data_IF_536304494181
#
_entry.id   IF_536304494181
#
_cell.length_a   1.000
_cell.length_b   1.000
_cell.length_c   1.000
_cell.angle_alpha   90.00
_cell.angle_beta   90.00
_cell.angle_gamma   90.00
#
_symmetry.space_group_name_H-M   'P 1'
#
loop_
_entity.id
_entity.type
_entity.pdbx_description
1 polymer ?
#
# COMPACT_ATOMS: atom_id res chain seq x y z
N UNK A 1 16.22 15.57 -14.20
CA UNK A 1 14.70 16.35 -13.53
C UNK A 1 14.03 15.18 -13.44
N UNK A 2 13.04 14.43 -12.70
CA UNK A 2 12.97 13.81 -12.19
C UNK A 2 10.67 13.93 -12.75
N UNK A 3 10.07 12.45 -12.44
CA UNK A 3 8.43 12.98 -13.01
C UNK A 3 7.74 12.94 -11.36
N UNK A 4 6.92 13.12 -11.33
CA UNK A 4 6.33 13.23 -10.35
C UNK A 4 4.53 12.55 -10.66
N UNK A 5 4.00 11.69 -9.70
CA UNK A 5 2.93 11.11 -9.91
C UNK A 5 1.90 11.60 -8.64
N UNK A 6 1.00 12.00 -8.94
CA UNK A 6 0.37 12.41 -7.54
C UNK A 6 -1.08 12.83 -8.05
N UNK A 7 -2.08 12.38 -7.20
CA UNK A 7 -3.71 12.58 -7.17
C UNK A 7 -3.51 14.19 -7.58
N UNK A 8 -4.64 14.41 -7.63
CA UNK A 8 -5.32 16.17 -8.13
C UNK A 8 -5.38 16.94 -6.81
N UNK A 9 -5.48 16.25 -5.61
CA UNK A 9 -5.53 16.77 -4.20
C UNK A 9 -4.60 17.01 -3.74
N UNK A 10 -3.41 16.42 -4.27
CA UNK A 10 -1.92 16.92 -3.93
C UNK A 10 -1.54 18.40 -4.58
N UNK A 11 -2.46 18.53 -5.53
CA UNK A 11 -1.75 19.37 -6.86
C UNK A 11 -3.08 20.92 -6.50
N UNK A 12 -4.23 20.57 -6.16
CA UNK A 12 -5.02 21.76 -6.14
C UNK A 12 -5.38 22.26 -5.03
N UNK A 13 -6.18 23.08 -4.65
CA UNK A 13 -6.61 23.71 -3.23
C UNK A 13 -6.30 22.98 -2.03
N UNK A 14 -5.07 24.03 -2.00
CA UNK A 14 -3.83 24.30 -0.78
C UNK A 14 -2.86 22.89 -0.94
N UNK A 15 -2.52 23.18 -2.06
CA UNK A 15 -1.57 22.30 -2.34
C UNK A 15 -0.05 21.83 -1.78
N UNK A 16 0.26 20.42 -1.41
CA UNK A 16 1.54 19.99 -0.87
C UNK A 16 2.18 20.30 -1.86
N UNK A 17 1.95 20.04 -2.88
CA UNK A 17 2.83 20.43 -4.13
C UNK A 17 2.72 21.58 -4.13
N UNK A 18 3.79 22.67 -3.54
CA UNK A 18 3.94 24.25 -3.63
C UNK A 18 4.40 24.34 -5.34
N UNK A 19 3.80 25.37 -5.60
CA UNK A 19 3.51 26.67 -7.21
C UNK A 19 4.75 25.92 -7.37
N UNK A 20 6.18 26.52 -6.66
CA UNK A 20 7.47 27.33 -6.63
C UNK A 20 8.13 26.10 -6.86
N UNK A 21 7.68 25.07 -6.67
CA UNK A 21 8.57 23.37 -6.66
C UNK A 21 8.17 22.89 -8.17
N UNK A 22 6.99 23.14 -8.64
CA UNK A 22 6.74 22.46 -10.00
C UNK A 22 7.99 22.66 -11.30
N UNK A 23 8.22 23.68 -11.24
CA UNK A 23 9.21 23.85 -12.27
C UNK A 23 10.87 23.18 -12.45
N UNK A 24 11.14 23.00 -11.27
CA UNK A 24 12.31 21.76 -10.88
C UNK A 24 11.80 20.51 -11.67
N UNK A 25 10.44 19.68 -11.65
CA UNK A 25 9.89 18.94 -11.97
C UNK A 25 9.92 18.87 -13.52
N UNK A 26 10.46 17.64 -14.19
CA UNK A 26 10.54 16.98 -15.54
C UNK A 26 8.75 17.41 -16.39
N UNK A 27 8.17 16.69 -15.47
CA UNK A 27 7.01 16.65 -15.94
C UNK A 27 5.85 15.95 -14.33
N UNK A 28 4.65 16.71 -14.31
CA UNK A 28 3.79 15.95 -13.63
C UNK A 28 2.51 15.08 -14.05
N UNK A 29 2.33 13.69 -13.67
CA UNK A 29 1.29 13.06 -14.08
C UNK A 29 -0.03 12.97 -13.13
N UNK A 30 -1.28 13.01 -13.15
CA UNK A 30 -2.19 13.04 -12.84
C UNK A 30 -2.72 11.38 -12.36
N UNK A 31 -2.29 11.31 -10.94
CA UNK A 31 -3.08 9.74 -10.72
C UNK A 31 -4.46 9.70 -10.64
N UNK A 32 -5.10 8.52 -11.28
CA UNK A 32 -6.32 8.66 -11.23
C UNK A 32 -6.96 6.62 -11.48
N UNK A 33 -8.13 6.34 -11.01
CA UNK A 33 -8.79 5.28 -10.64
C UNK A 33 -8.38 4.62 -12.02
N UNK A 34 -8.03 3.02 -12.46
CA UNK A 34 -7.77 2.25 -12.98
C UNK A 34 -6.92 2.54 -14.03
N UNK A 35 -6.26 3.25 -13.92
CA UNK A 35 -5.12 4.21 -15.04
C UNK A 35 -4.02 3.28 -14.29
N UNK A 36 -3.30 3.45 -15.49
CA UNK A 36 -1.78 2.31 -15.82
C UNK A 36 -0.55 3.78 -16.45
N UNK A 37 0.29 3.66 -15.57
CA UNK A 37 1.50 4.39 -15.88
C UNK A 37 3.28 3.78 -15.87
N UNK A 38 3.87 4.01 -17.11
CA UNK A 38 5.17 3.43 -16.77
C UNK A 38 6.56 4.62 -16.78
N UNK A 39 7.68 4.05 -16.42
CA UNK A 39 8.74 4.63 -16.02
C UNK A 39 9.83 3.63 -16.35
N UNK A 40 10.17 3.65 -17.47
CA UNK A 40 11.64 2.26 -17.65
C UNK A 40 10.88 0.86 -18.15
N UNK A 41 11.13 0.22 -17.00
CA UNK A 41 11.26 -1.43 -17.75
C UNK A 41 9.77 -1.32 -15.96
N UNK A 42 9.50 -0.61 -15.48
CA UNK A 42 8.52 -0.51 -14.25
C UNK A 42 7.21 -0.24 -15.02
N UNK A 43 5.86 -0.55 -14.77
CA UNK A 43 4.83 -0.26 -15.13
C UNK A 43 4.21 -0.22 -13.83
N UNK A 44 3.16 0.32 -13.96
CA UNK A 44 2.01 0.13 -12.47
C UNK A 44 0.81 1.07 -13.01
N UNK A 45 0.14 0.46 -12.01
CA UNK A 45 -1.22 1.01 -11.88
C UNK A 45 -1.93 1.77 -11.09
N UNK A 46 -3.06 2.19 -10.46
CA UNK A 46 -4.28 2.35 -9.11
C UNK A 46 -5.02 2.09 -9.46
N UNK A 47 -5.47 0.75 -9.00
CA UNK A 47 -6.44 -0.16 -9.09
C UNK A 47 -7.73 0.30 -8.91
N UNK A 48 -7.90 1.08 -7.64
CA UNK A 48 -9.25 2.01 -7.01
C UNK A 48 -8.98 2.44 -6.21
N UNK A 49 -9.84 3.68 -6.58
CA UNK A 49 -10.01 5.03 -5.17
C UNK A 49 -10.49 4.06 -3.80
N UNK A 50 -9.65 4.72 -2.83
CA UNK A 50 -9.33 4.53 -1.39
C UNK A 50 -10.71 4.71 -0.85
N UNK A 51 -11.34 4.19 -0.10
CA UNK A 51 -12.04 5.30 1.04
C UNK A 51 -11.46 5.65 1.95
N UNK A 52 -10.95 7.08 1.80
CA UNK A 52 -10.24 7.98 2.60
C UNK A 52 -10.68 9.10 2.59
N UNK A 53 -9.63 10.18 3.86
CA UNK A 53 -10.51 11.95 3.70
C UNK A 53 -9.89 12.21 2.64
N UNK A 54 -8.89 11.75 2.01
CA UNK A 54 -8.65 12.51 0.67
C UNK A 54 -8.64 11.77 -0.17
N UNK A 55 -8.46 12.46 -1.58
CA UNK A 55 -8.14 11.22 -2.91
C UNK A 55 -6.85 10.07 -2.71
N UNK A 56 -7.32 9.23 -2.16
CA UNK A 56 -6.18 8.16 -2.22
C UNK A 56 -6.48 6.71 -3.01
N UNK A 57 -4.81 6.63 -3.12
CA UNK A 57 -4.70 5.06 -4.36
C UNK A 57 -3.89 4.16 -3.91
N UNK A 58 -3.88 3.01 -3.46
CA UNK A 58 -2.86 1.89 -3.71
C UNK A 58 -2.51 1.41 -5.12
N UNK A 59 -1.40 1.15 -5.23
CA UNK A 59 -0.52 1.39 -6.24
C UNK A 59 0.11 -0.21 -6.66
N UNK A 60 -0.23 -0.55 -7.57
CA UNK A 60 0.30 -2.06 -7.82
C UNK A 60 1.37 -2.15 -8.80
N UNK A 61 2.81 -1.86 -8.32
CA UNK A 61 4.22 -2.25 -9.58
C UNK A 61 4.07 -3.21 -10.08
N UNK A 62 4.39 -3.31 -11.55
CA UNK A 62 4.37 -4.29 -12.72
C UNK A 62 6.34 -4.15 -13.09
N UNK A 63 6.82 -5.15 -12.38
CA UNK A 63 8.29 -5.64 -12.83
C UNK A 63 8.34 -6.65 -14.44
N UNK A 64 9.71 -6.82 -14.81
CA UNK A 64 9.99 -8.04 -15.53
C UNK A 64 9.49 -8.99 -14.74
N UNK A 65 10.11 -9.31 -13.78
CA UNK A 65 9.91 -10.62 -12.99
C UNK A 65 8.81 -10.61 -11.51
N UNK A 66 8.31 -9.59 -11.20
CA UNK A 66 7.22 -9.54 -9.96
C UNK A 66 6.56 -8.41 -10.02
N UNK A 67 5.19 -8.90 -9.77
CA UNK A 67 4.15 -8.06 -9.18
C UNK A 67 3.93 -7.84 -7.44
N UNK A 68 4.49 -5.76 -7.27
CA UNK A 68 4.39 -5.38 -6.15
C UNK A 68 3.04 -5.00 -5.44
N UNK A 69 2.01 -5.09 -5.30
CA UNK A 69 1.05 -4.44 -4.86
C UNK A 69 1.18 -3.53 -2.95
N UNK A 70 1.00 -2.14 -3.21
CA UNK A 70 0.81 -1.51 -2.66
C UNK A 70 -0.31 -1.38 -2.02
N UNK A 71 -1.15 -1.60 -1.06
CA UNK A 71 -2.19 -1.20 -0.37
C UNK A 71 -1.84 -0.47 0.62
N UNK A 72 -2.01 0.93 0.23
CA UNK A 72 -1.98 2.29 1.40
C UNK A 72 -2.95 2.53 2.23
N UNK A 73 -3.48 3.43 2.60
CA UNK A 73 -4.76 3.87 3.13
C UNK A 73 -6.25 3.84 3.15
N UNK A 74 -7.00 2.89 3.76
CA UNK A 74 -8.34 2.58 3.10
C UNK A 74 -9.06 2.48 4.51
N UNK A 75 -10.25 2.81 4.51
CA UNK A 75 -11.08 1.60 5.21
C UNK A 75 -11.18 0.03 4.47
N UNK A 76 -11.44 -0.70 5.11
CA UNK A 76 -11.80 -2.39 4.72
C UNK A 76 -12.84 -2.36 3.95
N UNK A 77 -13.10 -2.54 2.71
CA UNK A 77 -14.62 -2.97 2.51
C UNK A 77 -14.18 -4.33 1.44
N UNK A 78 -15.96 -4.88 0.99
CA UNK A 78 -16.15 -5.76 0.08
C UNK A 78 -15.55 -6.08 -1.60
N UNK A 79 -14.34 -6.91 -1.80
CA UNK A 79 -13.79 -6.60 -2.86
C UNK A 79 -12.50 -5.75 -2.95
N UNK A 80 -12.04 -5.33 -1.85
CA UNK A 80 -11.04 -4.68 -2.13
C UNK A 80 -9.55 -5.48 -2.00
N UNK A 81 -9.28 -6.52 -1.67
CA UNK A 81 -8.02 -7.20 -2.00
C UNK A 81 -8.36 -8.00 -3.35
N UNK A 82 -9.40 -8.19 -4.11
CA UNK A 82 -9.31 -8.32 -5.78
C UNK A 82 -8.11 -7.33 -6.42
N UNK A 83 -7.83 -6.16 -6.29
CA UNK A 83 -7.31 -5.33 -6.71
C UNK A 83 -6.34 -5.24 -6.36
N UNK A 84 -5.53 -5.93 -5.80
CA UNK A 84 -4.15 -5.94 -5.18
C UNK A 84 -3.45 -7.51 -4.99
N UNK A 85 -3.54 -8.41 -6.36
CA UNK A 85 -2.90 -9.32 -6.70
C UNK A 85 -1.25 -9.52 -7.17
N UNK A 86 -0.29 -10.31 -5.97
CA UNK A 86 0.85 -9.49 -6.67
C UNK A 86 1.81 -10.56 -6.15
N UNK A 87 3.29 -10.90 -6.37
CA UNK A 87 4.41 -11.96 -5.48
C UNK A 87 4.06 -11.32 -4.08
N UNK A 88 4.42 -9.76 -3.93
CA UNK A 88 4.96 -8.86 -2.70
C UNK A 88 3.55 -8.28 -2.13
N UNK A 89 2.42 -8.13 -1.15
CA UNK A 89 1.93 -7.08 -0.80
C UNK A 89 2.61 -6.55 0.54
N UNK A 90 2.19 -5.43 0.32
CA UNK A 90 2.65 -4.36 1.48
C UNK A 90 1.25 -3.34 2.04
N UNK A 91 1.05 -3.66 2.84
CA UNK A 91 -0.31 -3.47 3.73
C UNK A 91 0.03 -1.85 4.83
N UNK A 92 -1.05 -0.73 4.49
CA UNK A 92 -0.97 -0.19 5.63
C UNK A 92 -1.88 -0.41 6.90
N UNK A 93 -1.03 -1.42 7.79
CA UNK A 93 -2.27 -1.62 9.32
C UNK A 93 -2.16 -1.09 10.09
N UNK A 94 -2.53 0.12 10.13
CA UNK A 94 -2.46 0.76 11.06
C UNK A 94 -3.53 0.73 12.73
N UNK A 95 -4.64 -0.34 12.88
CA UNK A 95 -4.92 -0.91 13.92
C UNK A 95 -4.78 -1.86 14.36
N UNK A 96 -4.93 -3.03 15.57
CA UNK A 96 -4.90 -4.01 16.40
C UNK A 96 -6.77 -4.17 15.66
N UNK A 97 -7.37 -3.79 16.14
CA UNK A 97 -8.59 -4.40 16.04
C UNK A 97 -9.92 -3.53 14.96
N UNK A 98 -10.59 -4.25 14.45
CA UNK A 98 -11.73 -3.74 13.63
C UNK A 98 -12.34 -2.40 14.48
N UNK A 99 -12.78 -1.20 13.24
CA UNK A 99 -13.26 -0.10 13.61
C UNK A 99 -12.67 0.83 14.21
N UNK A 100 -13.46 1.64 14.92
CA UNK A 100 -12.97 3.15 14.88
C UNK A 100 -13.36 4.77 14.37
N UNK A 101 -12.89 5.71 14.20
CA UNK A 101 -13.36 6.46 13.64
C UNK A 101 -12.98 7.11 12.47
N UNK A 102 -11.50 6.39 12.45
CA UNK A 102 -10.23 6.80 11.15
C UNK A 102 -10.44 5.69 10.06
N UNK A 103 -10.68 6.01 8.43
CA UNK A 103 -10.31 5.09 7.72
C UNK A 103 -8.77 4.21 6.90
N UNK A 104 -8.76 3.51 7.88
CA UNK A 104 -7.69 2.35 7.84
C UNK A 104 -8.12 1.03 8.06
N UNK A 105 -7.29 -0.39 7.78
CA UNK A 105 -7.38 -1.31 8.24
C UNK A 105 -6.50 -2.04 9.37
N UNK A 106 -7.75 -2.85 9.89
CA UNK A 106 -7.01 -3.57 11.26
C UNK A 106 -6.16 -4.68 10.98
N UNK A 107 -5.55 -5.68 11.98
CA UNK A 107 -5.06 -6.69 11.83
C UNK A 107 -6.06 -7.56 11.13
N UNK A 108 -7.35 -8.17 12.04
CA UNK A 108 -7.87 -9.00 11.19
C UNK A 108 -8.66 -8.74 9.94
N UNK A 109 -8.49 -7.51 9.62
CA UNK A 109 -9.11 -7.04 8.05
C UNK A 109 -7.47 -7.46 7.21
N UNK A 110 -6.76 -7.12 7.57
CA UNK A 110 -5.09 -7.52 6.92
C UNK A 110 -5.06 -9.16 7.23
N UNK A 111 -5.47 -10.05 8.08
CA UNK A 111 -5.53 -11.38 7.53
C UNK A 111 -6.19 -11.88 6.96
N UNK A 112 -7.41 -11.05 6.65
CA UNK A 112 -8.51 -11.68 5.57
C UNK A 112 -8.72 -11.30 4.37
N UNK A 113 -7.28 -10.18 4.27
CA UNK A 113 -6.98 -9.57 2.58
C UNK A 113 -6.12 -10.23 2.43
N UNK A 114 -4.87 -10.87 2.95
CA UNK A 114 -3.28 -11.87 3.23
C UNK A 114 -4.17 -13.18 2.26
N UNK A 115 -4.98 -13.94 2.72
CA UNK A 115 -5.65 -15.23 2.69
C UNK A 115 -6.30 -15.01 1.33
N UNK A 116 -6.90 -14.03 1.21
CA UNK A 116 -7.51 -13.89 -0.08
C UNK A 116 -6.90 -13.64 -1.66
N UNK A 117 -5.62 -12.62 -1.44
CA UNK A 117 -5.14 -12.44 -2.36
C UNK A 117 -3.61 -13.50 -2.26
N UNK A 118 -3.23 -14.19 -1.35
CA UNK A 118 -2.47 -15.29 -1.27
C UNK A 118 -0.70 -14.97 -1.75
N UNK A 119 -0.13 -13.66 -1.68
CA UNK A 119 1.22 -13.22 -1.81
C UNK A 119 2.15 -14.20 -1.65
N UNK A 120 2.84 -14.39 -1.68
CA UNK A 120 3.98 -15.11 -1.72
C UNK A 120 4.46 -14.41 -0.44
N UNK A 121 4.88 -13.39 0.09
CA UNK A 121 5.14 -12.58 1.13
C UNK A 121 4.71 -11.10 1.53
N UNK A 122 3.77 -11.41 2.67
CA UNK A 122 3.22 -9.98 3.03
C UNK A 122 3.78 -9.05 3.96
N UNK A 123 4.06 -7.63 3.76
CA UNK A 123 4.50 -7.03 4.64
C UNK A 123 3.87 -5.99 5.34
N UNK A 124 3.23 -5.86 6.55
CA UNK A 124 2.61 -4.82 7.10
C UNK A 124 3.45 -3.47 7.81
N UNK A 125 3.14 -2.81 7.69
CA UNK A 125 3.55 -1.11 8.07
C UNK A 125 2.25 0.19 8.41
N UNK A 126 2.56 1.37 8.23
CA UNK A 126 2.24 2.30 9.02
C UNK A 126 1.28 2.20 10.45
N UNK A 127 1.95 1.57 11.29
CA UNK A 127 1.72 0.78 12.38
C UNK A 127 0.83 2.23 13.54
N UNK A 128 -0.57 2.21 13.57
CA UNK A 128 -1.09 3.38 14.96
C UNK A 128 -0.41 3.07 16.13
N UNK A 129 -1.32 4.03 17.22
CA UNK A 129 -0.45 3.38 18.56
C UNK A 129 -1.07 2.34 19.05
N UNK A 130 -2.51 1.75 18.47
CA UNK A 130 -3.15 0.17 19.16
C UNK A 130 -2.37 -0.90 18.34
N UNK A 131 -1.53 -1.29 17.51
CA UNK A 131 -0.98 -1.83 16.38
C UNK A 131 0.55 -2.13 17.10
N UNK A 132 1.35 -0.34 17.69
CA UNK A 132 2.45 -0.22 17.86
C UNK A 132 2.36 -1.09 19.47
N UNK A 133 1.40 -1.08 20.38
CA UNK A 133 1.26 -1.44 21.72
C UNK A 133 0.92 -3.08 21.49
N UNK A 134 0.33 -3.68 20.76
CA UNK A 134 -0.05 -4.90 20.29
C UNK A 134 1.39 -5.89 19.79
N UNK A 135 2.41 -5.31 19.58
CA UNK A 135 3.77 -5.40 19.46
C UNK A 135 3.72 -5.80 17.81
N UNK A 136 3.76 -5.41 16.70
CA UNK A 136 3.25 -5.47 15.15
C UNK A 136 4.08 -6.54 14.58
N UNK A 137 5.26 -6.78 15.02
CA UNK A 137 6.00 -8.26 15.18
C UNK A 137 6.12 -9.63 15.73
N UNK A 138 4.46 -9.50 17.09
CA UNK A 138 3.79 -10.62 17.26
C UNK A 138 2.79 -10.93 16.89
N UNK A 139 2.28 -10.05 16.40
CA UNK A 139 1.12 -9.32 15.02
C UNK A 139 1.49 -10.46 13.71
N UNK A 140 2.60 -10.00 13.55
CA UNK A 140 2.80 -10.50 12.04
C UNK A 140 3.72 -11.95 12.44
N UNK A 141 3.75 -12.51 13.67
CA UNK A 141 4.61 -13.78 14.16
C UNK A 141 3.12 -14.88 13.53
N UNK A 142 1.96 -14.10 14.02
CA UNK A 142 0.88 -14.99 14.14
C UNK A 142 -0.02 -15.53 13.38
N UNK A 143 0.03 -13.97 12.52
CA UNK A 143 -0.95 -14.44 10.69
C UNK A 143 -0.25 -15.31 10.06
N UNK A 144 0.71 -16.16 9.80
CA UNK A 144 1.11 -16.84 9.07
C UNK A 144 0.57 -18.19 9.48
N UNK A 145 0.03 -18.51 10.97
CA UNK A 145 -1.04 -19.74 11.70
C UNK A 145 -2.21 -19.80 10.79
N UNK A 146 -2.85 -18.30 10.39
CA UNK A 146 -4.22 -18.19 9.61
C UNK A 146 -4.07 -18.24 8.42
N UNK A 147 -2.69 -17.58 7.59
CA UNK A 147 -3.08 -17.61 6.26
C UNK A 147 -2.22 -18.13 5.87
N UNK A 148 -1.65 -18.92 5.75
CA UNK A 148 -0.74 -19.97 5.18
C UNK A 148 0.37 -19.08 4.64
N UNK A 149 0.53 -17.98 4.92
CA UNK A 149 1.64 -17.18 4.01
C UNK A 149 2.64 -16.35 5.28
N UNK A 150 3.86 -15.95 4.62
CA UNK A 150 4.77 -15.36 5.24
C UNK A 150 4.32 -13.85 5.48
N UNK A 151 4.17 -13.11 6.52
CA UNK A 151 4.26 -12.19 6.97
C UNK A 151 5.66 -11.65 7.85
N UNK A 152 5.31 -10.47 7.34
CA UNK A 152 6.60 -9.40 7.95
C UNK A 152 6.16 -8.11 8.94
N UNK A 153 6.39 -7.73 9.78
CA UNK A 153 6.30 -6.34 9.73
C UNK A 153 7.59 -5.22 9.77
N UNK A 154 7.26 -4.15 9.08
CA UNK A 154 8.23 -3.27 8.65
C UNK A 154 8.56 -2.69 9.70
N UNK A 155 10.30 -2.56 9.94
CA UNK A 155 10.82 -1.48 10.82
C UNK A 155 11.99 -0.25 10.14
N UNK A 156 12.04 0.55 10.57
CA UNK A 156 12.80 1.46 9.87
C UNK A 156 14.26 1.54 9.46
N UNK A 157 14.69 1.44 8.52
CA UNK A 157 15.87 1.28 7.65
C UNK A 157 15.69 -0.70 7.10
N UNK A 158 14.22 -1.09 7.01
CA UNK A 158 14.49 -2.86 6.75
C UNK A 158 14.65 -2.33 5.29
N UNK A 159 15.38 -3.11 4.87
CA UNK A 159 15.28 -3.57 3.15
C UNK A 159 14.91 -5.11 3.02
N UNK A 160 14.22 -5.09 1.48
CA UNK A 160 13.77 -6.49 1.25
C UNK A 160 13.95 -7.01 -0.34
N UNK A 161 14.41 -7.96 -0.17
CA UNK A 161 14.99 -8.26 -1.86
C UNK A 161 14.21 -9.06 -2.43
N UNK A 162 13.71 -8.46 -3.23
CA UNK A 162 12.76 -9.43 -4.15
C UNK A 162 12.69 -10.55 -4.36
N UNK A 163 14.58 -11.08 -4.82
CA UNK A 163 15.12 -12.20 -5.27
C UNK A 163 14.68 -13.08 -3.93
N UNK A 164 13.95 -12.90 -2.64
CA UNK A 164 13.68 -13.67 -1.41
C UNK A 164 12.01 -14.27 -1.98
N UNK A 165 11.84 -13.93 -2.85
CA UNK A 165 9.99 -14.03 -3.12
C UNK A 165 10.63 -15.30 -4.39
N UNK A 166 11.89 -16.04 -4.43
CA UNK A 166 12.10 -17.25 -5.43
C UNK A 166 11.89 -18.28 -4.39
#
# INVERSE_FOLDING_TARGET
RGALFAPRDALEEDPVILYYLRPYLERIEIVEEGKSYSIGEVSFHTPIRHHHAVETYGVVFETPRYTISCLVDTRFFAGLSQHYKGDLLILNVVRFEPGGPYDHLSAPEAGEIIKEVRPKVAILTHFGMTMWRAKPWEVARRLPEETGVRVIAARDGMSFHLADLD
#
